data_IF_987422003748
#
_entry.id   IF_987422003748
#
_cell.length_a   1.000
_cell.length_b   1.000
_cell.length_c   1.000
_cell.angle_alpha   90.00
_cell.angle_beta   90.00
_cell.angle_gamma   90.00
#
_symmetry.space_group_name_H-M   'P 1'
#
loop_
_entity.id
_entity.type
_entity.pdbx_description
1 polymer ?
#
# COMPACT_ATOMS: atom_id res chain seq x y z
N UNK A 1 -1.22 -22.56 10.01
CA UNK A 1 -0.31 -22.19 9.28
C UNK A 1 -0.20 -21.28 8.15
N UNK A 2 -0.32 -21.84 6.64
CA UNK A 2 -0.49 -20.20 5.58
C UNK A 2 -1.36 -18.92 5.79
N UNK A 3 -2.17 -18.46 6.87
CA UNK A 3 -2.52 -17.65 7.43
C UNK A 3 -1.56 -17.03 8.10
N UNK A 4 -0.71 -17.60 9.19
CA UNK A 4 0.08 -16.98 10.07
C UNK A 4 0.68 -16.25 9.96
N UNK A 5 1.50 -16.34 8.66
CA UNK A 5 2.15 -15.40 8.24
C UNK A 5 2.22 -13.90 7.46
N UNK A 6 0.78 -13.74 7.46
CA UNK A 6 -0.14 -12.47 6.70
C UNK A 6 0.46 -10.97 7.13
N UNK A 7 0.27 -11.19 8.25
CA UNK A 7 0.67 -10.11 9.31
C UNK A 7 2.23 -9.46 9.22
N UNK A 8 3.20 -10.25 9.27
CA UNK A 8 4.31 -9.76 9.78
C UNK A 8 4.94 -9.09 9.38
N UNK A 9 5.32 -8.92 8.05
CA UNK A 9 6.51 -9.03 7.09
C UNK A 9 6.15 -7.30 6.06
N UNK A 10 5.35 -6.68 6.40
CA UNK A 10 4.52 -5.61 5.73
C UNK A 10 5.59 -4.24 5.75
N UNK A 11 5.67 -3.51 7.58
CA UNK A 11 6.27 -2.73 7.76
C UNK A 11 7.54 -2.90 9.01
N UNK A 12 8.54 -2.64 8.80
CA UNK A 12 9.81 -2.70 9.92
C UNK A 12 10.37 -3.32 10.96
N UNK A 13 11.53 -3.46 11.00
CA UNK A 13 12.39 -3.44 11.63
C UNK A 13 13.79 -2.66 12.18
N UNK A 14 14.30 -2.44 13.43
CA UNK A 14 14.99 -1.30 13.38
C UNK A 14 16.16 -1.55 14.51
N UNK A 15 17.66 -1.16 14.62
CA UNK A 15 19.00 -1.15 14.99
C UNK A 15 20.47 -0.01 14.58
N UNK A 16 20.94 0.66 15.14
CA UNK A 16 22.23 1.24 15.21
C UNK A 16 22.98 1.26 14.57
N UNK A 17 24.24 2.39 14.52
CA UNK A 17 25.09 3.38 15.04
C UNK A 17 25.76 4.18 14.11
N UNK A 18 25.71 5.45 14.58
CA UNK A 18 26.50 6.68 14.36
C UNK A 18 27.61 7.09 13.00
N UNK A 19 27.28 8.36 12.64
CA UNK A 19 28.02 9.51 12.08
C UNK A 19 28.88 8.47 10.78
N UNK A 20 29.40 10.45 9.83
CA UNK A 20 29.71 11.28 9.75
C UNK A 20 29.35 12.66 9.10
N UNK A 21 29.88 13.60 8.54
CA UNK A 21 29.76 14.50 7.32
C UNK A 21 30.37 14.26 5.91
N UNK A 22 30.11 14.39 4.60
CA UNK A 22 29.41 15.84 4.71
C UNK A 22 28.59 15.63 3.07
N UNK A 23 28.87 16.65 1.94
CA UNK A 23 27.20 17.43 1.26
C UNK A 23 27.54 16.98 -0.01
N UNK A 24 26.88 16.25 -0.90
CA UNK A 24 26.08 16.79 -2.44
C UNK A 24 25.33 16.23 -3.43
N UNK A 25 24.14 16.39 -3.45
CA UNK A 25 23.65 15.93 -4.49
C UNK A 25 22.37 16.77 -4.90
N UNK A 26 22.70 17.77 -5.68
CA UNK A 26 21.59 18.81 -6.01
C UNK A 26 20.87 19.03 -7.25
N UNK A 27 20.96 18.01 -7.86
CA UNK A 27 20.19 17.69 -9.30
C UNK A 27 19.11 16.67 -9.77
N UNK A 28 19.08 15.59 -8.53
CA UNK A 28 18.00 14.76 -9.16
C UNK A 28 16.75 14.78 -8.89
N UNK A 29 16.75 15.26 -7.70
CA UNK A 29 15.09 15.31 -6.82
C UNK A 29 14.16 15.80 -7.80
N UNK A 30 14.49 16.78 -8.81
CA UNK A 30 13.26 17.09 -9.56
C UNK A 30 12.73 16.04 -10.80
N UNK A 31 13.67 15.42 -10.97
CA UNK A 31 13.27 13.85 -11.88
C UNK A 31 12.72 13.14 -11.69
N UNK A 32 13.36 12.81 -10.42
CA UNK A 32 12.68 11.66 -9.55
C UNK A 32 10.93 12.14 -9.34
N UNK A 33 10.97 13.26 -8.58
CA UNK A 33 9.30 13.75 -8.28
C UNK A 33 8.48 13.73 -10.21
N UNK A 34 8.91 14.20 -10.94
CA UNK A 34 8.41 14.60 -12.48
C UNK A 34 7.88 12.97 -12.50
N UNK A 35 9.27 11.86 -12.53
CA UNK A 35 8.91 10.78 -13.20
C UNK A 35 7.71 10.27 -12.36
N UNK A 36 8.07 9.97 -10.51
CA UNK A 36 7.08 9.62 -10.12
C UNK A 36 5.48 10.41 -10.45
N UNK A 37 5.39 11.15 -10.39
CA UNK A 37 3.72 12.21 -10.42
C UNK A 37 3.18 11.55 -11.92
N UNK A 38 4.02 11.08 -13.37
CA UNK A 38 4.22 10.52 -14.41
C UNK A 38 3.51 8.99 -14.11
N UNK A 39 4.42 8.24 -13.02
CA UNK A 39 3.93 7.05 -12.87
C UNK A 39 2.59 6.58 -11.88
N UNK A 40 2.59 8.43 -10.98
CA UNK A 40 1.34 8.11 -10.45
C UNK A 40 0.06 8.44 -10.94
N UNK A 41 0.08 9.08 -12.27
CA UNK A 41 -0.85 9.52 -13.45
C UNK A 41 -1.32 8.30 -14.67
N UNK A 42 -0.23 7.09 -14.18
CA UNK A 42 -0.76 6.38 -15.19
C UNK A 42 -0.13 6.83 -16.22
N UNK A 43 0.80 7.31 -16.93
CA UNK A 43 1.59 8.05 -18.06
C UNK A 43 2.84 7.35 -18.04
N UNK A 44 2.49 6.12 -18.15
CA UNK A 44 3.57 5.58 -18.29
C UNK A 44 4.71 5.58 -19.46
N UNK A 45 3.81 5.70 -20.45
CA UNK A 45 5.12 6.41 -21.72
C UNK A 45 6.05 7.64 -21.78
N UNK A 46 5.10 8.41 -21.16
CA UNK A 46 6.10 9.67 -20.81
C UNK A 46 7.05 9.20 -19.33
N UNK A 47 6.61 8.47 -18.61
CA UNK A 47 7.50 7.78 -17.39
C UNK A 47 8.75 7.20 -18.28
N UNK A 48 8.02 6.10 -19.20
CA UNK A 48 9.73 5.22 -19.48
C UNK A 48 10.62 6.21 -20.72
N UNK A 49 9.40 7.11 -21.18
CA UNK A 49 10.85 8.00 -21.83
C UNK A 49 11.54 8.93 -21.03
N UNK A 50 11.46 9.64 -19.67
CA UNK A 50 12.42 10.48 -18.92
C UNK A 50 12.90 9.47 -18.33
N UNK A 51 12.74 8.11 -17.70
CA UNK A 51 14.17 7.14 -17.28
C UNK A 51 14.73 7.00 -17.92
N UNK A 52 14.34 7.03 -19.52
CA UNK A 52 15.50 6.27 -20.69
C UNK A 52 16.21 7.11 -20.62
N UNK A 53 16.25 8.75 -20.64
CA UNK A 53 17.10 9.99 -20.70
C UNK A 53 18.18 10.06 -19.36
N UNK A 54 18.05 9.01 -18.40
CA UNK A 54 18.58 9.05 -16.91
C UNK A 54 19.57 8.19 -17.07
N UNK A 55 20.92 8.52 -18.43
CA UNK A 55 22.07 7.84 -18.24
C UNK A 55 22.04 6.06 -18.32
N UNK A 56 20.83 5.49 -19.32
CA UNK A 56 21.03 4.03 -18.84
C UNK A 56 21.54 2.96 -19.32
N UNK A 57 22.75 3.54 -19.71
CA UNK A 57 24.25 2.97 -19.96
C UNK A 57 25.05 3.14 -18.35
N UNK A 58 24.72 3.42 -17.98
CA UNK A 58 25.22 3.56 -16.75
C UNK A 58 24.62 3.02 -15.60
N UNK A 59 23.37 2.40 -15.96
CA UNK A 59 22.38 2.03 -15.06
C UNK A 59 22.42 2.46 -13.43
N UNK A 60 22.74 3.75 -13.39
CA UNK A 60 22.01 4.05 -11.91
C UNK A 60 21.68 4.23 -11.10
N UNK A 61 21.97 4.15 -9.25
CA UNK A 61 20.55 3.60 -8.40
C UNK A 61 19.40 4.67 -9.11
N UNK A 62 19.46 5.95 -9.35
CA UNK A 62 18.63 6.25 -9.76
C UNK A 62 17.89 6.21 -10.61
N UNK A 63 18.37 5.34 -12.03
CA UNK A 63 17.61 4.92 -12.91
C UNK A 63 17.37 3.25 -12.68
N UNK A 64 18.13 2.73 -11.84
CA UNK A 64 17.11 1.49 -11.28
C UNK A 64 16.14 1.24 -10.09
N UNK A 65 16.34 2.74 -9.36
CA UNK A 65 15.05 3.21 -8.46
C UNK A 65 14.04 3.45 -9.38
N UNK A 66 14.04 4.28 -10.46
CA UNK A 66 13.08 4.58 -11.32
C UNK A 66 12.28 3.63 -12.15
N UNK A 67 13.18 2.39 -12.81
CA UNK A 67 12.69 1.39 -13.57
C UNK A 67 12.40 0.21 -12.32
N UNK A 68 12.63 0.08 -10.86
CA UNK A 68 11.83 -0.60 -10.22
C UNK A 68 10.66 0.09 -10.12
N UNK A 69 10.10 1.44 -9.45
CA UNK A 69 8.95 2.16 -9.83
C UNK A 69 8.10 1.86 -10.95
N UNK A 70 8.50 1.98 -12.12
CA UNK A 70 8.32 1.88 -13.33
C UNK A 70 7.27 0.37 -13.42
N UNK A 71 8.10 -0.78 -12.82
CA UNK A 71 7.41 -2.18 -13.07
C UNK A 71 6.80 -2.02 -12.07
N UNK A 72 6.84 -1.92 -10.35
CA UNK A 72 5.70 -1.61 -9.45
C UNK A 72 4.45 -1.28 -9.99
N UNK A 73 4.29 0.09 -10.98
CA UNK A 73 3.47 0.69 -11.17
C UNK A 73 2.30 0.40 -12.34
N UNK A 74 3.13 0.02 -13.38
CA UNK A 74 2.63 -0.36 -15.14
C UNK A 74 2.11 -1.94 -14.97
N UNK A 75 2.69 -2.85 -13.80
CA UNK A 75 2.27 -4.31 -14.09
C UNK A 75 1.71 -4.11 -12.17
N UNK A 76 0.86 -3.86 -11.66
CA UNK A 76 -0.46 -4.02 -10.84
C UNK A 76 -1.53 -5.05 -10.86
N UNK A 77 -1.18 -6.43 -10.34
CA UNK A 77 -0.17 -6.00 -8.92
C UNK A 77 0.81 -7.28 -9.34
N UNK A 78 2.25 -6.10 -8.86
CA UNK A 78 3.91 -6.50 -9.46
C UNK A 78 3.47 -8.44 -9.30
N UNK A 79 3.11 -8.84 -8.34
CA UNK A 79 3.42 -9.98 -7.37
C UNK A 79 2.82 -11.40 -8.12
N UNK A 80 1.82 -10.75 -8.69
CA UNK A 80 1.23 -11.83 -9.79
C UNK A 80 1.50 -11.88 -10.84
N UNK A 81 2.76 -11.05 -11.86
CA UNK A 81 2.78 -11.28 -12.76
C UNK A 81 3.63 -12.31 -12.74
N UNK A 82 4.31 -12.58 -14.86
CA UNK A 82 4.71 -13.88 -15.23
C UNK A 82 6.33 -13.70 -14.38
N UNK A 83 6.90 -14.84 -14.41
CA UNK A 83 8.31 -14.99 -14.37
C UNK A 83 9.74 -13.88 -14.66
N UNK A 84 9.31 -13.51 -16.11
CA UNK A 84 10.28 -12.65 -17.03
C UNK A 84 10.27 -11.02 -16.08
N UNK A 85 8.94 -10.74 -16.09
CA UNK A 85 8.57 -9.37 -15.29
C UNK A 85 9.05 -9.28 -13.95
N UNK A 86 9.09 -10.50 -12.82
CA UNK A 86 9.17 -10.31 -11.31
C UNK A 86 10.90 -10.70 -11.78
N UNK A 87 11.61 -11.15 -12.40
CA UNK A 87 12.97 -11.30 -12.39
C UNK A 87 13.65 -9.98 -12.54
N UNK A 88 12.93 -8.83 -14.21
CA UNK A 88 13.61 -8.18 -14.15
C UNK A 88 13.77 -6.99 -13.02
N UNK A 89 12.03 -6.86 -12.41
CA UNK A 89 12.01 -6.30 -11.22
C UNK A 89 13.24 -6.35 -10.23
N UNK A 90 13.26 -7.57 -9.63
CA UNK A 90 14.03 -8.19 -8.78
C UNK A 90 15.52 -7.91 -9.32
N UNK A 91 16.32 -8.30 -10.65
CA UNK A 91 17.42 -7.21 -10.80
C UNK A 91 17.69 -5.77 -10.35
N UNK A 92 16.82 -5.02 -11.52
CA UNK A 92 16.80 -3.42 -10.85
C UNK A 92 17.12 -3.17 -9.40
N UNK A 93 15.76 -3.95 -8.48
CA UNK A 93 16.36 -3.54 -7.15
C UNK A 93 17.53 -4.67 -6.34
N UNK A 94 18.16 -5.30 -7.21
CA UNK A 94 19.76 -5.76 -7.22
C UNK A 94 20.73 -5.29 -7.77
N UNK A 95 20.56 -4.27 -8.20
CA UNK A 95 21.62 -3.01 -8.94
C UNK A 95 21.79 -1.83 -7.72
N UNK A 96 20.62 -1.66 -7.39
CA UNK A 96 20.54 -0.60 -6.48
C UNK A 96 21.42 -0.62 -5.08
N UNK A 97 21.29 -1.82 -4.45
CA UNK A 97 22.25 -2.68 -3.25
C UNK A 97 23.51 -2.64 -3.19
N UNK A 98 24.08 -3.08 -5.29
CA UNK A 98 25.32 -3.19 -5.71
C UNK A 98 25.87 -2.06 -5.47
N UNK A 99 25.29 -1.01 -5.41
CA UNK A 99 25.61 0.44 -6.11
C UNK A 99 26.06 1.21 -4.75
N UNK A 100 25.19 1.10 -3.89
CA UNK A 100 24.87 1.98 -2.54
C UNK A 100 26.58 1.74 -1.61
N UNK A 101 27.06 0.28 -1.86
CA UNK A 101 28.47 0.09 -1.22
C UNK A 101 29.47 0.76 -1.72
N UNK A 102 29.14 1.33 -2.96
CA UNK A 102 30.61 1.82 -3.60
C UNK A 102 30.42 3.93 -3.42
N UNK A 103 29.71 4.62 -2.47
CA UNK A 103 29.66 5.62 -2.37
C UNK A 103 29.33 5.96 -1.19
N UNK A 104 30.73 6.31 -0.13
CA UNK A 104 30.53 6.12 0.90
C UNK A 104 31.01 7.96 1.83
N UNK A 105 30.01 8.51 1.05
CA UNK A 105 30.72 10.33 1.37
C UNK A 105 29.38 10.81 1.77
N UNK A 106 28.36 10.76 2.00
CA UNK A 106 27.02 11.45 2.53
C UNK A 106 26.31 11.28 3.34
N UNK A 107 26.41 12.48 4.22
CA UNK A 107 25.18 12.66 5.47
C UNK A 107 23.86 12.03 5.62
N UNK A 108 23.43 12.00 4.14
CA UNK A 108 21.73 11.87 4.15
C UNK A 108 21.96 10.44 4.17
N UNK A 109 20.55 9.94 4.43
CA UNK A 109 20.56 8.48 3.93
C UNK A 109 20.41 8.23 2.98
N UNK A 110 20.86 7.49 2.43
CA UNK A 110 20.37 6.39 0.65
C UNK A 110 19.14 6.20 0.95
N UNK A 111 17.82 6.90 0.73
CA UNK A 111 16.48 6.34 0.68
C UNK A 111 16.23 5.19 -0.69
N UNK A 112 17.24 5.56 -1.77
CA UNK A 112 17.03 4.69 -2.87
C UNK A 112 17.31 3.20 -2.66
N UNK A 113 18.03 3.21 -1.73
CA UNK A 113 18.82 1.82 -0.93
C UNK A 113 18.25 1.52 -0.40
N UNK A 114 17.57 2.42 1.03
CA UNK A 114 16.48 1.70 1.86
C UNK A 114 15.27 1.11 1.32
N UNK A 115 14.83 1.97 -0.25
CA UNK A 115 13.53 1.56 -0.43
C UNK A 115 13.57 0.47 -1.49
N UNK A 116 14.92 0.21 -1.35
CA UNK A 116 14.92 -1.16 -2.50
C UNK A 116 15.52 -2.46 -1.48
N UNK A 117 15.48 -2.03 -0.36
CA UNK A 117 15.72 -2.98 0.58
C UNK A 117 14.07 -3.35 1.13
N UNK A 118 13.04 -2.87 1.46
CA UNK A 118 11.69 -2.82 1.40
C UNK A 118 11.19 -3.41 0.59
N UNK A 119 11.09 -3.19 -1.04
CA UNK A 119 10.53 -3.45 -1.95
C UNK A 119 11.24 -5.04 -2.53
N UNK A 120 12.25 -5.53 -1.81
CA UNK A 120 12.83 -6.92 -1.74
C UNK A 120 12.10 -7.48 -0.19
N UNK A 121 11.77 -6.76 0.51
CA UNK A 121 11.57 -7.68 1.55
C UNK A 121 9.95 -8.14 1.11
N UNK A 122 9.16 -6.84 0.68
CA UNK A 122 7.79 -7.44 0.05
C UNK A 122 7.51 -8.33 -1.23
N UNK A 123 8.70 -8.89 -2.28
CA UNK A 123 9.13 -9.70 -3.36
C UNK A 123 9.28 -10.72 -2.80
N UNK A 124 10.06 -11.40 -1.52
CA UNK A 124 10.23 -12.25 -0.71
C UNK A 124 9.54 -12.88 -0.31
N UNK A 125 8.60 -11.88 0.52
CA UNK A 125 7.38 -11.96 1.47
C UNK A 125 6.25 -12.51 -0.20
N UNK A 126 6.13 -11.90 -0.64
CA UNK A 126 4.92 -12.46 -1.97
C UNK A 126 5.65 -14.10 -2.72
N UNK A 127 6.89 -13.82 -2.65
CA UNK A 127 7.69 -15.50 -2.77
C UNK A 127 7.21 -16.18 -1.90
N UNK A 128 7.40 -16.19 -0.78
CA UNK A 128 6.94 -17.22 0.45
C UNK A 128 8.24 -17.27 1.14
N UNK A 129 8.92 -16.99 0.70
CA UNK A 129 10.87 -16.73 0.92
C UNK A 129 10.88 -15.64 2.64
N UNK A 130 10.09 -16.14 3.21
CA UNK A 130 9.72 -15.30 4.23
C UNK A 130 11.18 -15.02 5.11
N UNK A 131 12.04 -16.01 5.56
CA UNK A 131 13.23 -15.74 6.62
C UNK A 131 14.07 -14.70 5.67
N UNK A 132 13.84 -14.73 4.28
CA UNK A 132 15.07 -14.01 3.42
C UNK A 132 14.48 -12.33 3.67
N UNK A 133 13.12 -12.69 3.58
CA UNK A 133 12.37 -10.73 3.86
C UNK A 133 12.32 -10.46 5.37
N UNK A 134 12.42 -11.22 6.29
CA UNK A 134 12.78 -11.14 7.71
C UNK A 134 13.98 -10.17 7.62
N UNK A 135 15.30 -10.73 6.65
CA UNK A 135 16.60 -10.56 6.89
C UNK A 135 16.47 -8.99 6.00
N UNK A 136 15.65 -8.77 5.21
CA UNK A 136 15.61 -7.17 4.70
C UNK A 136 14.82 -6.27 5.02
N UNK A 137 14.06 -6.44 6.20
CA UNK A 137 13.12 -6.11 7.04
C UNK A 137 14.27 -5.96 8.44
N UNK A 138 15.38 -6.92 8.09
CA UNK A 138 16.10 -6.85 9.21
C UNK A 138 17.67 -5.87 8.87
N UNK A 139 17.89 -5.58 7.72
CA UNK A 139 18.68 -4.72 7.27
C UNK A 139 17.84 -3.31 6.83
N UNK A 140 17.08 -2.88 6.47
CA UNK A 140 16.58 -1.44 6.96
C UNK A 140 16.18 -1.51 8.83
N UNK A 141 16.31 -2.29 9.24
CA UNK A 141 15.98 -2.23 10.57
C UNK A 141 17.55 -1.80 10.95
N UNK A 142 18.54 -1.61 10.46
CA UNK A 142 19.90 -1.72 10.92
C UNK A 142 20.11 0.27 11.21
N UNK A 143 19.26 0.67 9.57
CA UNK A 143 19.34 1.83 9.73
C UNK A 143 18.80 3.09 10.18
N UNK A 144 17.50 2.82 10.63
CA UNK A 144 16.54 4.01 11.07
C UNK A 144 16.05 3.74 12.77
N UNK A 145 16.74 2.91 13.55
CA UNK A 145 16.50 3.04 14.93
C UNK A 145 17.13 4.93 15.73
N UNK A 146 18.09 4.82 15.39
CA UNK A 146 18.67 6.43 15.76
C UNK A 146 18.01 7.19 15.18
N UNK A 147 16.70 7.33 14.55
CA UNK A 147 15.69 8.70 13.75
C UNK A 147 14.59 8.54 14.40
N UNK A 148 14.39 7.73 15.17
CA UNK A 148 13.11 7.12 16.02
C UNK A 148 13.06 8.17 17.76
N UNK A 149 13.96 8.26 18.11
CA UNK A 149 14.13 9.35 18.81
C UNK A 149 14.03 11.29 18.82
N UNK A 150 14.21 11.08 17.47
CA UNK A 150 14.35 12.89 17.23
C UNK A 150 13.56 13.31 15.25
N UNK A 151 12.76 13.98 14.94
CA UNK A 151 12.13 14.11 14.25
C UNK A 151 13.32 13.93 13.22
N UNK A 152 13.11 13.04 12.01
CA UNK A 152 13.94 13.54 10.86
C UNK A 152 14.18 14.58 10.19
N UNK A 153 14.87 15.44 10.00
CA UNK A 153 14.47 16.00 8.68
C UNK A 153 14.31 16.02 7.55
N UNK A 154 15.03 15.02 6.94
CA UNK A 154 14.72 14.10 5.47
C UNK A 154 13.28 13.48 5.41
N UNK A 155 12.59 14.62 4.15
CA UNK A 155 10.95 13.82 4.40
C UNK A 155 11.01 12.06 4.09
N UNK A 156 11.55 11.91 3.56
CA UNK A 156 11.97 10.41 3.28
C UNK A 156 11.96 9.44 4.38
N UNK A 157 12.87 10.21 4.91
CA UNK A 157 13.65 9.11 6.69
C UNK A 157 12.32 9.33 7.80
N UNK A 158 11.65 10.46 7.84
CA UNK A 158 10.22 11.29 8.61
C UNK A 158 9.10 9.65 8.10
N UNK A 159 9.06 9.41 7.05
CA UNK A 159 7.95 9.30 6.50
C UNK A 159 7.98 7.21 7.06
N UNK A 160 9.03 7.14 6.47
CA UNK A 160 9.80 5.43 7.20
C UNK A 160 9.41 5.60 8.79
N UNK A 161 10.50 6.14 9.70
CA UNK A 161 9.63 6.60 11.22
C UNK A 161 8.35 6.64 11.39
N UNK A 162 8.13 7.36 10.95
CA UNK A 162 6.34 7.60 10.93
C UNK A 162 5.64 6.53 10.93
N UNK A 163 5.87 5.38 9.93
CA UNK A 163 5.23 3.98 9.78
C UNK A 163 6.09 3.25 11.10
N UNK A 164 7.06 3.26 11.01
CA UNK A 164 7.75 2.59 12.58
C UNK A 164 6.59 2.38 13.84
N UNK A 165 6.59 3.79 13.80
CA UNK A 165 6.21 4.35 15.23
C UNK A 165 4.21 4.14 15.08
N UNK A 166 3.92 4.21 14.41
CA UNK A 166 2.33 3.81 13.66
C UNK A 166 2.17 2.26 14.21
N UNK A 167 3.30 1.28 13.57
CA UNK A 167 2.94 0.02 12.86
C UNK A 167 3.88 -1.13 14.47
N UNK A 168 4.38 -0.20 15.23
CA UNK A 168 4.75 -1.08 16.10
C UNK A 168 3.61 -1.13 17.24
N UNK A 169 3.41 0.07 17.32
CA UNK A 169 1.61 -0.11 18.90
C UNK A 169 0.91 -0.58 17.74
N UNK A 170 0.40 -0.60 16.13
CA UNK A 170 -0.53 -1.45 16.01
C UNK A 170 0.04 -2.99 16.11
N UNK A 171 0.38 -3.39 15.55
CA UNK A 171 0.93 -5.05 15.89
C UNK A 171 1.37 -5.39 17.34
N UNK A 172 2.00 -4.35 18.33
CA UNK A 172 1.81 -4.46 20.12
C UNK A 172 0.35 -4.68 21.01
N UNK A 173 -0.61 -4.31 19.85
CA UNK A 173 -1.68 -4.54 20.43
C UNK A 173 -2.18 -5.27 19.88
N UNK A 174 -2.02 -6.28 18.96
CA UNK A 174 -2.82 -7.61 18.46
C UNK A 174 -2.23 -8.68 19.33
N UNK A 175 -3.05 -9.59 19.58
CA UNK A 175 -3.13 -10.86 20.34
C UNK A 175 -2.44 -11.84 19.57
N UNK A 176 -1.34 -11.43 19.04
CA UNK A 176 -0.29 -12.78 18.08
C UNK A 176 0.93 -12.69 19.29
N UNK A 177 1.28 -13.90 17.80
CA UNK A 177 2.94 -14.25 19.03
C UNK A 177 4.15 -12.60 18.23
N UNK A 178 3.04 -12.19 17.22
CA UNK A 178 4.46 -10.63 16.88
C UNK A 178 3.90 -9.66 17.94
N UNK A 179 3.13 -9.46 18.37
CA UNK A 179 2.64 -8.68 19.48
C UNK A 179 3.84 -8.53 20.43
N UNK A 180 3.65 -10.15 20.89
CA UNK A 180 4.76 -10.36 22.15
C UNK A 180 6.41 -10.08 21.66
N UNK A 181 6.16 -10.00 20.14
CA UNK A 181 7.80 -10.26 19.87
C UNK A 181 7.93 -8.85 19.93
N UNK A 182 7.35 -7.73 19.71
CA UNK A 182 7.82 -6.08 19.86
C UNK A 182 8.13 -5.76 20.96
N UNK A 183 8.49 -6.59 22.15
CA UNK A 183 9.16 -6.03 23.01
C UNK A 183 10.50 -5.95 22.81
N UNK A 184 11.24 -6.81 21.71
CA UNK A 184 12.55 -7.03 21.32
C UNK A 184 12.59 -5.41 20.40
N UNK A 185 12.19 -4.75 20.40
CA UNK A 185 12.74 -3.61 19.20
C UNK A 185 12.24 -2.35 20.19
N UNK A 186 12.48 -1.31 19.67
CA UNK A 186 12.49 -0.05 20.26
C UNK A 186 10.99 0.69 20.20
N UNK A 187 10.76 1.44 21.85
CA UNK A 187 9.13 1.43 21.67
C UNK A 187 8.58 2.74 20.27
N UNK A 188 7.81 1.94 19.70
CA UNK A 188 7.40 3.51 18.70
C UNK A 188 5.99 4.43 19.73
N UNK A 189 5.18 4.83 18.73
CA UNK A 189 4.75 5.98 19.58
C UNK A 189 3.88 6.47 18.08
N UNK A 190 1.91 5.74 18.70
CA UNK A 190 1.14 5.86 17.64
C UNK A 190 0.89 7.15 17.76
N UNK A 191 0.31 7.92 17.79
CA UNK A 191 -0.17 9.41 17.97
C UNK A 191 1.26 10.27 17.13
N UNK A 192 2.71 10.04 17.84
CA UNK A 192 3.63 10.54 16.99
C UNK A 192 3.83 9.81 15.73
N UNK A 193 3.26 8.68 15.39
CA UNK A 193 3.44 8.04 14.02
C UNK A 193 2.58 8.84 12.92
N UNK A 194 1.55 8.70 13.37
CA UNK A 194 0.10 9.44 12.50
C UNK A 194 0.52 11.03 12.43
N UNK A 195 1.02 11.68 13.10
CA UNK A 195 1.75 13.22 13.41
C UNK A 195 2.28 13.35 12.17
N UNK A 196 3.55 12.40 12.21
CA UNK A 196 4.57 12.66 10.97
C UNK A 196 3.92 11.80 9.97
N UNK A 197 3.17 11.76 10.03
CA UNK A 197 3.05 10.83 8.67
C UNK A 197 2.02 11.72 7.73
N UNK A 198 1.52 12.97 8.54
CA UNK A 198 0.37 13.76 8.27
C UNK A 198 0.91 14.36 7.51
N UNK A 199 2.57 15.02 9.02
CA UNK A 199 3.53 16.43 8.23
C UNK A 199 3.72 16.15 6.81
N UNK A 200 4.54 14.94 6.54
CA UNK A 200 5.18 14.22 4.94
C UNK A 200 4.21 14.25 4.05
N UNK A 201 2.57 13.89 4.11
CA UNK A 201 1.61 13.99 3.62
C UNK A 201 1.50 15.42 2.94
N UNK A 202 1.62 16.49 3.82
CA UNK A 202 1.27 17.98 3.32
C UNK A 202 2.72 18.65 2.74
N UNK A 203 3.60 17.98 3.22
CA UNK A 203 5.43 18.44 2.55
C UNK A 203 5.00 18.38 1.13
N UNK A 204 5.94 18.74 0.45
CA UNK A 204 6.49 18.10 -1.41
C UNK A 204 7.80 17.80 -1.11
N UNK A 205 7.48 16.15 -1.30
CA UNK A 205 8.57 15.45 -1.49
C UNK A 205 8.52 13.87 -2.65
N UNK A 206 9.57 13.08 -2.90
CA UNK A 206 8.84 12.17 -3.57
C UNK A 206 8.02 11.19 -2.97
N UNK A 207 8.22 11.04 -1.30
CA UNK A 207 7.58 10.22 -0.63
C UNK A 207 5.67 10.40 -0.28
N UNK A 208 5.39 11.94 -0.33
CA UNK A 208 3.89 12.86 -0.10
C UNK A 208 2.88 11.84 -0.53
N UNK A 209 3.41 11.26 -2.19
CA UNK A 209 1.67 10.50 -2.42
C UNK A 209 1.68 8.83 -1.58
N UNK A 210 3.11 8.69 -0.97
CA UNK A 210 3.26 6.85 -0.47
C UNK A 210 2.05 7.30 0.85
N UNK A 211 2.86 8.77 1.57
CA UNK A 211 2.18 8.80 3.22
C UNK A 211 0.72 9.18 3.09
N UNK A 212 0.21 9.63 1.59
CA UNK A 212 -1.40 9.57 1.16
C UNK A 212 -1.83 8.55 1.31
N UNK A 213 -1.16 7.30 0.33
CA UNK A 213 -1.52 6.11 0.36
C UNK A 213 -1.83 5.54 1.84
N UNK A 214 -0.70 5.70 2.34
CA UNK A 214 -0.52 4.65 3.67
C UNK A 214 -1.61 5.42 4.88
N UNK A 215 -1.63 7.31 4.65
CA UNK A 215 -2.59 7.46 5.60
C UNK A 215 -4.20 6.91 5.35
N UNK A 216 -4.60 6.70 4.44
CA UNK A 216 -5.71 6.46 3.49
C UNK A 216 -5.78 5.08 4.13
N UNK A 217 -5.20 4.09 3.59
CA UNK A 217 -4.86 2.66 4.09
C UNK A 217 -5.57 2.21 5.72
N UNK A 218 -4.11 3.15 6.66
CA UNK A 218 -4.15 2.94 8.02
C UNK A 218 -5.99 3.42 8.79
N UNK A 219 -6.08 5.14 8.19
CA UNK A 219 -7.65 5.38 8.61
C UNK A 219 -8.68 4.81 8.01
N UNK A 220 -8.78 3.86 7.34
CA UNK A 220 -9.78 3.16 7.14
C UNK A 220 -9.75 1.77 7.64
N UNK A 221 -8.69 1.04 7.94
CA UNK A 221 -8.33 -0.46 7.64
C UNK A 221 -8.22 -0.61 8.96
N UNK A 222 -7.39 0.15 9.71
CA UNK A 222 -6.77 -0.07 11.02
C UNK A 222 -6.72 0.68 11.93
N UNK A 223 -7.36 1.63 12.13
CA UNK A 223 -8.25 3.20 13.06
C UNK A 223 -9.43 2.99 12.70
N UNK A 224 -10.40 2.50 11.81
CA UNK A 224 -11.64 2.55 11.58
C UNK A 224 -12.02 3.97 11.81
N UNK A 225 -11.35 5.42 11.01
CA UNK A 225 -11.81 6.60 10.87
C UNK A 225 -11.93 6.79 9.53
N UNK A 226 -13.54 5.91 8.93
CA UNK A 226 -13.75 6.45 7.53
C UNK A 226 -13.81 7.73 6.59
N UNK A 227 -13.82 8.74 7.75
CA UNK A 227 -14.06 10.06 7.54
C UNK A 227 -12.89 10.91 6.93
N UNK A 228 -11.84 10.29 7.67
CA UNK A 228 -10.19 10.92 7.28
C UNK A 228 -9.44 9.58 5.94
N UNK A 229 -9.84 8.46 6.10
CA UNK A 229 -9.59 8.27 4.72
C UNK A 229 -9.62 8.51 4.03
N UNK A 230 -11.14 8.85 4.04
CA UNK A 230 -12.22 9.39 2.82
C UNK A 230 -11.09 10.89 2.00
N UNK A 231 -10.80 11.67 3.13
CA UNK A 231 -10.30 13.02 3.06
C UNK A 231 -8.60 12.13 2.55
N UNK A 232 -8.12 11.51 2.63
CA UNK A 232 -6.35 11.16 2.18
C UNK A 232 -6.46 10.73 1.00
N UNK A 233 -7.89 9.58 0.52
CA UNK A 233 -7.97 9.45 -1.03
C UNK A 233 -8.21 10.69 -1.91
N UNK A 234 -9.00 11.84 -1.20
CA UNK A 234 -9.52 12.03 -1.95
C UNK A 234 -8.48 13.03 -2.46
N UNK A 235 -7.01 13.83 -1.47
CA UNK A 235 -6.41 14.32 -1.98
C UNK A 235 -5.27 13.25 -3.17
N UNK A 236 -5.71 12.44 -2.88
CA UNK A 236 -4.98 11.41 -3.60
C UNK A 236 -5.68 11.70 -5.38
N UNK A 237 -6.68 11.22 -5.19
CA UNK A 237 -7.36 11.32 -6.34
C UNK A 237 -7.19 12.70 -7.58
N UNK A 238 -7.55 13.82 -6.07
CA UNK A 238 -6.90 15.24 -7.10
C UNK A 238 -5.67 15.24 -7.56
N UNK A 239 -4.52 14.92 -6.74
CA UNK A 239 -3.19 14.98 -7.19
C UNK A 239 -2.86 14.25 -8.75
N UNK A 240 -3.57 13.15 -8.86
CA UNK A 240 -3.98 11.99 -9.63
C UNK A 240 -5.00 11.39 -10.43
N UNK A 241 -5.55 12.07 -10.64
CA UNK A 241 -6.84 11.90 -11.59
C UNK A 241 -7.06 10.96 -12.23
N UNK A 242 -6.39 9.98 -12.85
CA UNK A 242 -6.05 9.05 -14.25
C UNK A 242 -5.62 7.55 -13.20
N UNK A 243 -5.59 7.41 -12.22
CA UNK A 243 -5.03 6.35 -11.29
C UNK A 243 -6.24 5.82 -11.28
N UNK A 244 -6.31 4.19 -11.08
CA UNK A 244 -7.39 2.89 -11.20
C UNK A 244 -6.85 2.50 -9.66
N UNK A 245 -5.95 2.64 -8.96
CA UNK A 245 -5.63 2.09 -7.49
C UNK A 245 -6.01 3.28 -6.47
N UNK A 246 -6.18 4.90 -7.02
CA UNK A 246 -6.81 6.15 -6.21
C UNK A 246 -8.44 5.46 -5.98
N UNK A 247 -8.83 5.42 -7.48
CA UNK A 247 -10.43 4.97 -7.83
C UNK A 247 -10.37 4.09 -6.33
N UNK A 248 -9.89 2.88 -6.44
CA UNK A 248 -9.66 1.94 -5.63
C UNK A 248 -9.94 2.37 -3.97
N UNK A 249 -9.43 3.34 -3.44
CA UNK A 249 -8.63 4.27 -2.10
C UNK A 249 -10.02 4.82 -1.77
N UNK A 250 -10.72 5.88 -2.85
CA UNK A 250 -11.74 6.81 -2.73
C UNK A 250 -13.15 6.08 -2.46
N UNK A 251 -13.17 5.00 -3.27
CA UNK A 251 -14.75 4.41 -3.19
C UNK A 251 -14.40 3.79 -1.85
N UNK A 252 -13.81 2.54 -1.82
CA UNK A 252 -13.99 2.23 -0.15
C UNK A 252 -14.10 2.96 0.67
N UNK A 253 -13.17 4.19 0.92
CA UNK A 253 -13.46 5.12 2.11
C UNK A 253 -15.07 5.91 1.95
N UNK A 254 -15.35 6.17 0.89
CA UNK A 254 -16.97 6.51 0.36
C UNK A 254 -18.16 5.78 0.66
N UNK A 255 -17.74 4.62 0.54
CA UNK A 255 -18.73 3.31 0.45
C UNK A 255 -18.44 2.94 2.84
N UNK A 256 -17.57 3.12 2.96
CA UNK A 256 -17.40 3.48 4.57
C UNK A 256 -17.72 4.18 5.14
N UNK A 257 -17.95 5.46 4.48
CA UNK A 257 -18.17 6.69 5.42
C UNK A 257 -19.66 7.18 4.89
N UNK A 258 -20.54 6.34 4.02
CA UNK A 258 -21.25 6.85 3.20
C UNK A 258 -21.50 8.21 2.21
N UNK A 259 -20.46 8.53 1.62
CA UNK A 259 -19.99 9.94 0.90
C UNK A 259 -20.29 9.06 -0.38
N UNK A 260 -21.48 8.82 -0.60
CA UNK A 260 -21.70 8.37 -2.60
C UNK A 260 -22.30 9.63 -2.98
N UNK A 261 -21.52 9.85 -4.14
CA UNK A 261 -22.28 11.07 -4.97
C UNK A 261 -22.40 10.32 -6.56
N UNK A 262 -23.02 11.07 -7.74
CA UNK A 262 -22.19 10.80 -9.08
C UNK A 262 -21.21 10.12 -9.45
N UNK A 263 -20.02 11.28 -8.93
CA UNK A 263 -18.64 10.87 -9.06
C UNK A 263 -18.64 9.17 -9.13
N UNK A 264 -18.89 9.05 -7.25
CA UNK A 264 -18.55 7.44 -7.10
C UNK A 264 -19.05 6.14 -7.88
N UNK A 265 -20.09 6.58 -8.49
CA UNK A 265 -20.54 5.90 -9.47
C UNK A 265 -19.94 5.81 -11.04
N UNK A 266 -19.65 6.83 -10.95
CA UNK A 266 -18.47 7.37 -12.66
C UNK A 266 -17.56 6.33 -12.62
N UNK A 267 -16.46 6.54 -10.67
CA UNK A 267 -15.54 6.24 -10.79
C UNK A 267 -15.42 4.66 -10.90
N UNK A 268 -16.60 4.14 -10.03
CA UNK A 268 -17.28 2.23 -10.28
C UNK A 268 -17.50 2.06 -11.53
N UNK A 269 -18.19 2.32 -12.71
CA UNK A 269 -18.02 2.24 -13.45
C UNK A 269 -17.37 1.93 -14.60
N UNK A 270 -15.90 3.03 -14.37
CA UNK A 270 -14.62 3.08 -15.15
C UNK A 270 -13.66 1.72 -14.36
N UNK A 271 -13.86 1.52 -12.68
CA UNK A 271 -13.59 0.27 -12.94
C UNK A 271 -13.77 -0.84 -13.96
N UNK A 272 -15.12 -1.17 -13.80
CA UNK A 272 -16.20 -2.52 -14.18
C UNK A 272 -15.64 -2.10 -15.71
N UNK A 273 -15.56 -1.05 -16.16
CA UNK A 273 -15.09 -1.12 -17.57
C UNK A 273 -13.14 -1.15 -17.91
N UNK A 274 -12.64 -1.34 -16.65
CA UNK A 274 -11.44 -1.21 -16.98
C UNK A 274 -10.91 -2.54 -17.70
N UNK A 275 -9.80 -3.15 -18.28
CA UNK A 275 -9.46 -4.09 -19.48
C UNK A 275 -8.76 -5.16 -18.37
N UNK A 276 -7.70 -4.11 -17.64
CA UNK A 276 -7.27 -5.10 -16.43
C UNK A 276 -7.61 -6.17 -15.42
N UNK A 277 -7.77 -6.70 -15.48
CA UNK A 277 -8.86 -7.60 -14.28
C UNK A 277 -8.56 -7.68 -13.05
N UNK A 278 -7.41 -7.11 -12.45
CA UNK A 278 -7.26 -6.34 -11.04
C UNK A 278 -8.66 -5.30 -10.72
N UNK A 279 -8.53 -4.43 -11.83
CA UNK A 279 -9.06 -3.23 -11.33
C UNK A 279 -10.84 -3.81 -11.76
N UNK A 280 -11.12 -4.54 -12.85
CA UNK A 280 -12.37 -5.20 -12.88
C UNK A 280 -12.91 -5.80 -11.68
N UNK A 281 -12.23 -6.33 -11.00
CA UNK A 281 -12.88 -7.19 -9.72
C UNK A 281 -13.39 -5.90 -8.37
N UNK A 282 -12.02 -4.84 -8.27
CA UNK A 282 -13.21 -3.94 -7.62
C UNK A 282 -13.93 -2.71 -8.21
N UNK A 283 -13.82 -2.44 -9.13
CA UNK A 283 -15.31 -2.13 -9.80
C UNK A 283 -16.43 -2.69 -9.79
N UNK A 284 -16.44 -4.20 -9.86
CA UNK A 284 -17.97 -5.03 -9.62
C UNK A 284 -18.24 -5.08 -8.53
N UNK A 285 -17.03 -4.94 -7.59
CA UNK A 285 -17.74 -5.16 -6.17
C UNK A 285 -18.09 -3.76 -5.37
N UNK A 286 -17.08 -2.78 -5.72
CA UNK A 286 -17.61 -1.59 -5.41
C UNK A 286 -19.18 -0.69 -5.82
N UNK A 287 -18.92 -1.09 -7.63
CA UNK A 287 -20.80 -0.50 -8.00
C UNK A 287 -21.87 -1.43 -7.40
N UNK A 288 -21.37 -2.79 -7.22
CA UNK A 288 -23.04 -3.85 -6.16
C UNK A 288 -23.04 -3.09 -4.94
N UNK A 289 -21.73 -2.58 -4.02
CA UNK A 289 -22.08 -2.05 -2.50
C UNK A 289 -22.68 -0.81 -2.90
N UNK A 290 -22.18 0.30 -3.56
CA UNK A 290 -23.34 1.34 -4.27
C UNK A 290 -24.59 1.46 -4.20
N UNK A 291 -24.74 0.31 -5.05
CA UNK A 291 -26.32 0.05 -5.91
C UNK A 291 -27.07 -0.23 -4.48
N UNK A 292 -26.57 -0.88 -3.41
CA UNK A 292 -27.38 -1.48 -1.97
C UNK A 292 -27.16 -0.21 -1.29
N UNK A 293 -26.41 0.49 -1.25
CA UNK A 293 -26.61 1.75 -0.37
C UNK A 293 -27.76 2.49 -0.96
N UNK A 294 -27.51 3.07 -2.18
CA UNK A 294 -28.65 4.08 -2.59
C UNK A 294 -29.64 3.46 -2.70
N UNK A 295 -29.91 2.44 -3.25
CA UNK A 295 -31.48 1.63 -3.92
C UNK A 295 -32.57 1.13 -3.05
N UNK A 296 -33.22 1.24 -2.70
CA UNK A 296 -34.12 0.57 -2.11
C UNK A 296 -34.81 -1.16 -2.87
N UNK A 297 -33.50 -1.71 -2.31
CA UNK A 297 -34.26 -3.24 -2.84
C UNK A 297 -34.47 -4.25 -1.92
N UNK A 298 -35.27 -4.84 -2.50
CA UNK A 298 -35.81 -5.82 -1.85
C UNK A 298 -34.54 -7.46 -1.47
N UNK A 299 -34.51 -8.16 -0.17
CA UNK A 299 -33.59 -8.85 0.19
C UNK A 299 -33.13 -10.18 -1.32
N UNK A 300 -34.28 -10.40 -1.93
CA UNK A 300 -34.11 -11.00 -3.46
C UNK A 300 -33.01 -10.88 -4.58
N UNK A 301 -33.56 -9.01 -4.18
CA UNK A 301 -32.31 -8.16 -5.48
C UNK A 301 -31.31 -8.16 -4.88
N UNK A 302 -31.17 -7.84 -3.69
CA UNK A 302 -29.56 -7.87 -3.11
C UNK A 302 -28.71 -9.13 -2.74
N UNK A 303 -29.42 -10.13 -2.87
CA UNK A 303 -29.06 -11.66 -2.67
C UNK A 303 -28.48 -12.00 -3.98
N UNK A 304 -29.16 -11.47 -5.51
CA UNK A 304 -29.05 -11.83 -6.54
C UNK A 304 -27.64 -10.93 -7.29
N UNK A 305 -28.07 -9.68 -6.95
CA UNK A 305 -26.92 -9.17 -7.18
C UNK A 305 -25.18 -9.17 -6.44
N UNK A 306 -25.44 -9.09 -5.22
CA UNK A 306 -24.62 -9.95 -4.05
C UNK A 306 -23.69 -11.17 -4.51
N UNK A 307 -24.53 -12.08 -4.96
CA UNK A 307 -24.04 -13.80 -5.38
C UNK A 307 -23.34 -13.61 -6.74
N UNK A 308 -24.25 -13.00 -8.22
CA UNK A 308 -23.59 -12.25 -8.88
C UNK A 308 -22.26 -11.47 -8.98
N UNK A 309 -22.09 -10.69 -8.30
CA UNK A 309 -20.69 -9.95 -7.53
C UNK A 309 -19.68 -10.89 -7.17
N UNK A 310 -19.63 -12.00 -6.17
CA UNK A 310 -19.05 -13.18 -5.64
C UNK A 310 -18.60 -14.00 -6.79
N UNK A 311 -19.57 -14.22 -7.34
CA UNK A 311 -19.34 -15.41 -8.30
C UNK A 311 -17.96 -14.65 -9.62
N UNK A 312 -18.36 -13.40 -9.48
CA UNK A 312 -17.04 -12.83 -10.68
C UNK A 312 -15.81 -12.82 -9.73
N UNK A 313 -15.96 -12.63 -8.81
CA UNK A 313 -14.82 -12.59 -7.80
C UNK A 313 -13.83 -13.81 -7.82
N UNK A 314 -14.80 -14.45 -7.65
CA UNK A 314 -14.71 -16.06 -7.37
C UNK A 314 -13.63 -17.31 -8.75
N UNK A 315 -14.54 -16.59 -9.69
CA UNK A 315 -14.00 -16.98 -11.41
C UNK A 315 -12.67 -15.90 -11.61
N UNK A 316 -12.85 -15.25 -11.26
CA UNK A 316 -11.26 -14.33 -11.24
C UNK A 316 -10.14 -14.62 -10.42
N UNK A 317 -10.20 -15.59 -9.53
CA UNK A 317 -9.29 -15.54 -8.18
C UNK A 317 -8.33 -14.41 -7.27
N UNK A 318 -8.14 -14.92 -6.67
CA UNK A 318 -7.46 -13.94 -5.13
C UNK A 318 -8.85 -13.09 -5.00
N UNK A 319 -8.36 -11.88 -4.28
CA UNK A 319 -9.53 -11.14 -4.10
C UNK A 319 -10.49 -11.34 -2.59
N UNK A 320 -9.61 -11.95 -1.54
CA UNK A 320 -9.95 -12.47 -0.39
C UNK A 320 -11.01 -11.15 0.13
N UNK A 321 -10.12 -9.72 0.30
CA UNK A 321 -10.35 -8.54 0.87
C UNK A 321 -12.49 -8.44 0.51
N UNK A 322 -11.79 -8.43 -1.41
CA UNK A 322 -13.71 -7.83 -1.48
C UNK A 322 -14.51 -9.04 -1.70
N UNK A 323 -14.02 -10.46 -1.26
CA UNK A 323 -15.29 -11.36 -0.70
C UNK A 323 -15.73 -11.10 0.35
N UNK A 324 -14.56 -10.58 1.29
CA UNK A 324 -15.16 -10.62 2.62
C UNK A 324 -16.00 -9.10 2.83
N UNK A 325 -16.32 -7.91 1.99
CA UNK A 325 -16.85 -7.16 1.59
C UNK A 325 -18.04 -7.87 1.35
N UNK A 326 -18.38 -8.24 0.56
CA UNK A 326 -19.29 -8.96 -0.46
C UNK A 326 -20.05 -9.77 0.46
N UNK A 327 -18.99 -10.71 1.20
CA UNK A 327 -19.71 -11.92 2.78
C UNK A 327 -20.30 -11.02 3.90
N UNK A 328 -20.48 -9.82 4.21
CA UNK A 328 -20.67 -9.26 5.00
C UNK A 328 -22.01 -8.49 4.41
N UNK A 329 -22.51 -8.65 3.28
CA UNK A 329 -23.23 -7.72 2.76
C UNK A 329 -24.45 -9.28 3.07
N UNK A 330 -24.01 -9.97 2.18
CA UNK A 330 -24.55 -11.28 2.21
C UNK A 330 -25.11 -12.16 3.80
N UNK A 331 -24.34 -11.39 4.94
CA UNK A 331 -24.33 -11.91 6.01
C UNK A 331 -24.82 -11.47 6.67
N UNK A 332 -25.85 -10.40 6.05
CA UNK A 332 -27.30 -9.03 6.76
C UNK A 332 -28.24 -9.93 6.05
N UNK A 333 -28.53 -10.46 5.22
CA UNK A 333 -29.68 -10.83 4.67
C UNK A 333 -30.01 -12.41 4.89
N UNK A 334 -31.34 -11.90 6.17
CA UNK A 334 -31.65 -13.30 7.10
C UNK A 334 -31.42 -14.72 6.58
N UNK A 335 -32.13 -15.07 5.59
CA UNK A 335 -32.29 -16.23 5.19
C UNK A 335 -30.49 -16.81 4.75
N UNK A 336 -29.76 -15.93 4.53
CA UNK A 336 -28.38 -16.47 4.13
C UNK A 336 -27.11 -16.05 5.57
N UNK A 337 -27.87 -15.62 6.18
CA UNK A 337 -26.63 -15.18 7.47
C UNK A 337 -25.75 -16.37 8.11
N UNK A 338 -26.18 -17.36 8.38
CA UNK A 338 -24.95 -18.69 8.67
C UNK A 338 -24.19 -18.91 8.01
N UNK A 339 -24.73 -19.12 6.74
CA UNK A 339 -23.31 -19.33 5.94
C UNK A 339 -22.50 -18.15 5.46
N UNK A 340 -22.92 -17.21 4.92
CA UNK A 340 -21.66 -15.90 5.04
C UNK A 340 -21.18 -15.48 6.24
N UNK A 341 -21.55 -15.34 7.25
CA UNK A 341 -20.67 -15.28 8.49
C UNK A 341 -19.50 -16.15 8.77
N UNK A 342 -19.62 -17.65 8.50
CA UNK A 342 -18.40 -18.33 8.49
C UNK A 342 -17.54 -18.16 7.09
N UNK A 343 -18.07 -17.62 6.13
CA UNK A 343 -16.76 -17.27 4.63
C UNK A 343 -16.79 -15.60 4.99
N UNK A 344 -17.43 -14.75 5.59
CA UNK A 344 -16.73 -13.76 6.01
C UNK A 344 -15.34 -14.01 7.35
N UNK A 345 -15.89 -14.63 8.34
CA UNK A 345 -14.83 -15.25 8.90
C UNK A 345 -13.25 -15.78 8.26
N UNK A 346 -13.70 -16.18 7.26
CA UNK A 346 -12.52 -17.21 6.84
C UNK A 346 -11.65 -16.60 5.77
N UNK A 347 -12.44 -15.41 5.02
CA UNK A 347 -11.84 -14.46 4.14
C UNK A 347 -11.75 -12.93 4.71
N UNK A 348 -11.99 -12.47 5.39
CA UNK A 348 -11.91 -11.37 6.18
C UNK A 348 -10.37 -10.64 6.73
N UNK A 349 -9.76 -9.88 6.22
CA UNK A 349 -8.68 -9.22 5.99
C UNK A 349 -8.39 -8.54 7.35
N UNK A 350 -9.46 -7.44 7.49
CA UNK A 350 -9.72 -6.56 8.39
C UNK A 350 -10.68 -6.28 9.10
N UNK A 351 -10.47 -6.00 10.15
CA UNK A 351 -12.16 -5.98 10.84
C UNK A 351 -12.57 -4.15 11.08
N UNK A 352 -12.88 -3.51 10.28
CA UNK A 352 -13.16 -2.18 9.95
C UNK A 352 -14.65 -2.35 9.92
N UNK A 353 -15.27 -0.88 9.69
CA UNK A 353 -16.52 -0.80 9.05
C UNK A 353 -17.69 -1.47 8.07
N UNK A 354 -17.01 -2.09 7.10
CA UNK A 354 -17.15 -2.84 5.78
C UNK A 354 -17.78 -4.08 6.18
N UNK A 355 -16.56 -4.70 7.22
CA UNK A 355 -16.42 -6.16 7.87
C UNK A 355 -16.94 -6.73 8.95
N UNK A 356 -16.59 -5.75 9.82
CA UNK A 356 -17.22 -5.88 11.59
C UNK A 356 -18.79 -6.75 10.75
N UNK A 357 -18.33 -7.46 11.98
CA UNK A 357 -20.07 -7.80 12.43
C UNK A 357 -20.70 -7.27 13.92
N UNK A 358 -21.93 -6.92 13.77
CA UNK A 358 -22.38 -6.08 14.52
C UNK A 358 -22.36 -7.32 15.30
N UNK A 359 -22.15 -7.01 16.73
CA UNK A 359 -22.36 -7.25 18.02
C UNK A 359 -23.54 -7.42 18.64
#
# INVERSE_FOLDING_TARGET
MKIIFKGFLIVFFTLALSIHHEIHAQNSFPLKETVLAKLYNFEFSQADSLITSVDSVKNTSDFNFLKTHYYRWSYLPIHEQNGHILKEYNLYLSAIKQQSNKNNDSNETDYNYINSILLKAEFHYNQGSYYKAFQNGSEVYDIIKLKLEKEPKQPEIKFLAALYHYYYQYYRSQKTVYGAMMWLFQEGDKEKGLRWLEEVANEESIVKTEALIYLSHIYLRLENQPYKAYYFAQKLHQKHPQNLKFYELLLESAIASNNLNENMENLANILVGSGNKYFRKYGVTYSTLISIQKEKLTDDERLYKLTKATDFIRKNGGGNHLLSLLYKQLAEIPQTKKSYTSELLSTRVYDYALTTLNK
#
